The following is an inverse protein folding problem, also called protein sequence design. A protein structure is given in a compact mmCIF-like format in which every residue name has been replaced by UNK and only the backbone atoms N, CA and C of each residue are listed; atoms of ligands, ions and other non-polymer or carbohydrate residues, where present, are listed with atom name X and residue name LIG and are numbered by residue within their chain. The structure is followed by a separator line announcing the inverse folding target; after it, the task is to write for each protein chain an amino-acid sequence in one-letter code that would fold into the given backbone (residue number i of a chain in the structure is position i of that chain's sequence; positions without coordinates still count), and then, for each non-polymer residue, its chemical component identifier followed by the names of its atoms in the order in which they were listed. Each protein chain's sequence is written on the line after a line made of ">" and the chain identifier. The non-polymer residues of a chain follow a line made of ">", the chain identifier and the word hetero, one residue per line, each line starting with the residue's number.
data_IF_561415008050
#
_entry.id   IF_561415008050
#
_cell.length_a   1.000
_cell.length_b   1.000
_cell.length_c   1.000
_cell.angle_alpha   90.00
_cell.angle_beta   90.00
_cell.angle_gamma   90.00
#
_symmetry.space_group_name_H-M   'P 1'
#
loop_
_entity.id
_entity.type
_entity.pdbx_description
1 polymer ?
#
# COMPACT_ATOMS: atom_id res chain seq x y z
N UNK A 1 49.48 26.17 -4.15
CA UNK A 1 49.18 24.74 -4.66
C UNK A 1 48.01 24.03 -3.45
N UNK A 2 46.94 24.18 -4.11
CA UNK A 2 45.68 23.30 -3.40
C UNK A 2 44.81 22.80 -4.75
N UNK A 3 45.53 21.88 -4.73
CA UNK A 3 44.79 20.72 -5.72
C UNK A 3 44.72 19.24 -5.13
N UNK A 4 43.80 19.64 -3.83
CA UNK A 4 43.74 18.89 -3.65
C UNK A 4 42.49 18.25 -3.04
N UNK A 5 41.33 17.62 -2.81
CA UNK A 5 40.10 17.01 -2.15
C UNK A 5 39.18 17.10 -3.64
N UNK A 6 38.99 16.94 -4.52
CA UNK A 6 38.00 16.53 -5.09
C UNK A 6 38.35 15.09 -6.23
N UNK A 7 38.60 14.09 -5.68
CA UNK A 7 38.53 12.78 -6.09
C UNK A 7 37.65 11.55 -4.71
N UNK A 8 36.47 11.65 -4.84
CA UNK A 8 35.52 10.91 -3.82
C UNK A 8 35.68 9.84 -4.63
N UNK A 9 36.17 8.86 -4.04
CA UNK A 9 36.02 7.17 -5.07
C UNK A 9 34.42 6.88 -5.37
N UNK A 10 34.12 6.74 -6.41
CA UNK A 10 32.48 6.63 -6.98
C UNK A 10 31.72 5.34 -6.01
N UNK A 11 32.60 4.33 -5.79
CA UNK A 11 31.81 3.57 -4.85
C UNK A 11 31.60 3.96 -3.37
N UNK A 12 32.46 4.83 -2.89
CA UNK A 12 31.73 5.37 -1.26
C UNK A 12 30.44 6.45 -1.85
N UNK A 13 30.31 6.78 -2.74
CA UNK A 13 28.95 7.88 -3.55
C UNK A 13 27.92 6.66 -3.15
N UNK A 14 27.94 5.29 -3.88
CA UNK A 14 26.78 4.67 -4.18
C UNK A 14 26.69 4.15 -2.52
N UNK A 15 27.76 3.26 -1.70
CA UNK A 15 27.46 3.49 -0.01
C UNK A 15 26.49 4.31 0.86
N UNK A 16 26.75 5.48 0.19
CA UNK A 16 26.42 6.51 1.45
C UNK A 16 24.90 6.49 2.01
N UNK A 17 23.73 6.48 0.88
CA UNK A 17 22.67 6.39 1.27
C UNK A 17 21.92 4.80 2.24
N UNK A 18 22.95 3.74 1.54
CA UNK A 18 22.07 3.06 2.75
C UNK A 18 22.84 2.88 4.09
N UNK A 19 24.22 3.21 4.27
CA UNK A 19 25.04 3.64 5.21
C UNK A 19 24.49 4.67 6.48
N UNK A 20 23.75 5.92 5.98
CA UNK A 20 22.94 6.41 6.29
C UNK A 20 21.95 6.35 6.87
N UNK A 21 20.50 5.58 6.00
CA UNK A 21 19.77 4.72 6.52
C UNK A 21 19.73 3.40 7.55
N UNK A 22 21.00 2.71 7.80
CA UNK A 22 21.10 2.01 9.19
C UNK A 22 21.22 2.57 10.38
N UNK A 23 22.67 4.08 9.87
CA UNK A 23 22.71 4.81 11.19
C UNK A 23 21.72 5.26 11.46
N UNK A 24 20.35 6.44 10.48
CA UNK A 24 19.59 6.71 11.42
C UNK A 24 18.64 5.59 11.76
N UNK A 25 18.55 4.55 11.22
CA UNK A 25 17.58 3.21 12.46
C UNK A 25 18.00 2.66 14.13
N UNK A 26 19.66 3.11 13.80
CA UNK A 26 20.19 2.80 14.84
C UNK A 26 20.31 3.96 16.07
N UNK A 27 20.17 5.07 15.93
CA UNK A 27 20.19 6.34 16.48
C UNK A 27 18.47 6.00 16.96
N UNK A 28 17.46 6.02 15.94
CA UNK A 28 16.10 5.79 16.60
C UNK A 28 16.13 4.80 17.65
N UNK A 29 16.31 3.61 17.11
CA UNK A 29 16.59 2.68 18.40
C UNK A 29 17.43 3.00 19.40
N UNK A 30 18.25 4.02 19.77
CA UNK A 30 18.72 4.48 20.51
C UNK A 30 17.54 5.19 21.65
N UNK A 31 17.67 6.26 20.77
CA UNK A 31 16.45 7.43 21.37
C UNK A 31 15.11 6.52 21.69
N UNK A 32 14.71 5.43 21.23
CA UNK A 32 13.41 5.10 21.81
C UNK A 32 13.68 4.60 23.17
N UNK A 33 14.93 3.59 23.10
CA UNK A 33 15.39 2.77 24.40
C UNK A 33 15.56 4.20 25.79
N UNK A 34 16.00 5.12 25.16
CA UNK A 34 15.92 6.61 25.89
C UNK A 34 14.43 7.22 26.64
N UNK A 35 13.15 7.00 25.67
CA UNK A 35 12.18 7.37 25.89
C UNK A 35 11.81 6.88 26.98
N UNK A 36 11.81 5.20 26.54
CA UNK A 36 10.99 4.34 27.67
C UNK A 36 11.87 4.49 28.86
N UNK A 37 12.95 4.72 29.17
CA UNK A 37 13.59 4.44 30.03
C UNK A 37 13.03 6.30 30.75
N UNK A 38 12.65 7.22 29.96
CA UNK A 38 12.33 8.48 30.58
C UNK A 38 10.84 8.20 30.84
N UNK A 39 10.08 7.75 30.07
CA UNK A 39 8.29 7.20 30.42
C UNK A 39 8.73 6.52 32.39
N UNK A 40 9.83 5.42 32.34
CA UNK A 40 9.58 5.04 33.67
C UNK A 40 9.93 5.57 34.93
N UNK A 41 11.00 6.68 34.65
CA UNK A 41 11.08 7.35 35.50
C UNK A 41 10.06 8.72 35.98
N UNK A 42 9.70 9.04 35.10
CA UNK A 42 8.02 9.65 35.11
C UNK A 42 6.86 8.89 36.24
N UNK A 43 6.69 7.81 35.77
CA UNK A 43 6.06 6.88 36.70
C UNK A 43 6.53 6.61 37.54
N UNK A 44 7.74 6.52 38.07
CA UNK A 44 8.42 6.34 39.62
C UNK A 44 8.30 7.33 39.97
N UNK A 45 8.54 8.78 39.58
CA UNK A 45 8.29 10.08 40.73
C UNK A 45 6.68 10.67 40.91
N UNK A 46 5.81 10.07 39.61
CA UNK A 46 4.75 10.11 40.39
C UNK A 46 3.72 9.50 41.10
N UNK A 47 4.32 8.05 41.37
CA UNK A 47 4.05 7.59 42.37
C UNK A 47 4.62 7.91 43.76
N UNK A 48 5.69 8.09 43.77
CA UNK A 48 6.82 8.86 44.75
C UNK A 48 5.71 10.39 45.28
N UNK A 49 5.56 10.78 44.54
CA UNK A 49 4.51 12.32 45.01
C UNK A 49 3.22 11.76 45.10
N UNK A 50 2.31 10.54 44.81
CA UNK A 50 0.98 10.15 45.30
C UNK A 50 1.23 9.61 46.78
N UNK A 51 2.60 9.11 46.94
CA UNK A 51 3.15 8.66 48.16
C UNK A 51 3.28 9.29 49.28
N UNK A 52 3.25 10.57 49.09
CA UNK A 52 3.83 11.45 50.09
C UNK A 52 3.00 12.64 50.38
N UNK A 53 2.18 12.85 49.14
CA UNK A 53 0.94 13.67 49.36
C UNK A 53 -0.01 14.73 50.39
N UNK A 54 0.31 13.44 50.88
CA UNK A 54 -0.50 13.97 52.33
C UNK A 54 -0.27 13.82 53.63
N UNK A 55 1.06 13.10 53.48
CA UNK A 55 2.24 13.00 54.82
C UNK A 55 3.63 13.54 54.89
N UNK A 56 4.07 14.24 53.20
CA UNK A 56 5.11 14.99 53.44
C UNK A 56 5.06 15.78 51.75
N UNK A 57 4.79 16.95 52.27
CA UNK A 57 3.96 18.20 51.16
C UNK A 57 5.82 18.27 50.22
N UNK A 58 7.03 18.28 51.12
CA UNK A 58 7.86 19.03 50.36
C UNK A 58 8.74 17.92 49.78
N UNK A 59 8.69 16.68 50.26
CA UNK A 59 9.26 15.67 49.75
C UNK A 59 7.82 15.05 48.28
N UNK A 60 6.69 15.53 48.24
CA UNK A 60 5.90 15.25 46.85
C UNK A 60 6.05 16.52 46.01
N UNK A 61 6.35 17.28 46.18
CA UNK A 61 6.96 18.66 45.52
C UNK A 61 8.16 18.53 44.81
N UNK A 62 8.96 17.75 45.31
CA UNK A 62 10.41 17.24 44.84
C UNK A 62 10.13 16.58 44.00
N UNK A 63 9.19 15.36 44.16
CA UNK A 63 9.15 14.37 43.06
C UNK A 63 8.50 15.05 41.63
N UNK A 64 7.33 15.80 42.29
CA UNK A 64 6.87 16.42 41.18
C UNK A 64 7.45 17.40 39.90
N UNK A 65 8.61 17.95 40.66
CA UNK A 65 9.51 18.90 40.02
C UNK A 65 10.11 18.03 39.39
N UNK A 66 10.81 17.05 39.89
CA UNK A 66 11.77 15.88 38.79
C UNK A 66 10.70 15.52 37.66
N UNK A 67 9.55 14.63 38.29
CA UNK A 67 8.49 14.65 37.01
C UNK A 67 8.59 15.56 35.74
N UNK A 68 8.56 16.61 35.95
CA UNK A 68 8.26 17.58 35.32
C UNK A 68 9.40 17.99 33.94
N UNK A 69 10.58 17.73 35.20
CA UNK A 69 11.91 17.57 34.26
C UNK A 69 12.52 16.56 33.13
N UNK A 70 11.72 15.78 33.77
CA UNK A 70 11.56 13.72 32.79
C UNK A 70 10.90 14.27 31.67
N UNK A 71 9.22 14.80 31.87
CA UNK A 71 8.47 15.10 30.60
C UNK A 71 9.13 16.03 30.07
N UNK A 72 10.13 17.23 30.17
CA UNK A 72 10.59 17.93 29.22
C UNK A 72 11.69 17.08 28.56
N UNK A 73 12.32 16.51 29.00
CA UNK A 73 13.29 15.88 28.36
C UNK A 73 13.09 14.34 27.69
N UNK A 74 11.76 14.41 27.67
CA UNK A 74 10.78 13.04 26.99
C UNK A 74 10.60 13.64 25.68
N UNK A 75 9.88 14.97 26.15
CA UNK A 75 8.99 15.65 24.22
C UNK A 75 10.41 16.15 23.89
N UNK A 76 11.58 16.24 24.26
CA UNK A 76 12.75 16.93 23.11
C UNK A 76 13.33 15.23 23.02
N UNK A 77 13.33 13.98 23.18
CA UNK A 77 13.80 13.03 22.70
C UNK A 77 12.77 12.64 21.49
N UNK A 78 11.19 13.06 21.78
CA UNK A 78 10.08 12.88 20.86
C UNK A 78 10.07 13.55 19.54
N UNK A 79 10.49 14.58 19.52
CA UNK A 79 10.66 15.39 18.71
C UNK A 79 12.09 15.32 17.83
N UNK A 80 12.95 14.90 18.63
CA UNK A 80 14.20 14.49 17.76
C UNK A 80 13.97 13.04 17.06
N UNK A 81 13.37 12.33 18.01
CA UNK A 81 12.89 10.60 17.04
C UNK A 81 12.15 11.21 15.76
N UNK A 82 10.98 12.08 16.25
CA UNK A 82 9.98 12.27 14.72
C UNK A 82 10.96 13.28 13.65
N UNK A 83 11.80 14.04 13.39
CA UNK A 83 12.99 14.40 13.07
C UNK A 83 13.94 13.76 12.30
N UNK A 84 14.48 12.33 13.02
CA UNK A 84 15.20 11.38 12.44
C UNK A 84 13.98 10.23 11.63
N UNK A 85 12.62 10.34 11.98
CA UNK A 85 12.01 10.04 10.52
C UNK A 85 11.51 10.18 10.14
N UNK A 86 11.19 11.59 9.52
CA UNK A 86 11.18 12.18 8.51
C UNK A 86 12.14 12.60 7.73
N UNK A 87 13.59 12.13 8.38
CA UNK A 87 14.99 12.14 7.50
C UNK A 87 15.02 10.98 6.57
N UNK A 88 14.65 9.58 7.68
CA UNK A 88 14.62 8.19 6.86
C UNK A 88 13.99 8.15 6.00
N UNK A 89 12.59 8.33 5.80
CA UNK A 89 11.22 8.61 4.75
C UNK A 89 11.86 8.85 4.13
N UNK A 90 12.47 10.24 3.97
CA UNK A 90 12.80 11.31 2.89
C UNK A 90 14.30 10.20 2.12
N UNK A 91 15.15 10.30 2.86
CA UNK A 91 16.13 9.19 2.20
C UNK A 91 15.69 8.07 1.38
N UNK A 92 14.23 7.09 1.89
CA UNK A 92 14.60 6.10 1.33
C UNK A 92 13.59 6.82 -0.14
N UNK A 93 12.47 7.42 0.27
CA UNK A 93 11.53 8.00 -1.22
C UNK A 93 12.63 8.88 -2.45
N UNK A 94 14.13 9.48 -1.93
CA UNK A 94 14.73 10.17 -2.40
C UNK A 94 15.81 8.71 -3.63
N UNK A 95 15.94 7.60 -2.50
CA UNK A 95 16.66 6.16 -3.05
C UNK A 95 15.26 6.04 -4.28
N UNK A 96 14.36 5.28 -3.62
CA UNK A 96 13.40 4.93 -4.93
C UNK A 96 13.20 6.11 -5.69
N UNK A 97 13.52 7.29 -5.94
CA UNK A 97 13.30 7.72 -7.00
C UNK A 97 14.36 7.81 -7.99
N UNK A 98 15.38 7.77 -6.90
CA UNK A 98 16.70 7.68 -8.14
C UNK A 98 16.95 6.20 -8.76
N UNK A 99 16.07 5.04 -8.70
CA UNK A 99 15.94 3.80 -9.27
C UNK A 99 14.98 4.16 -10.04
N UNK A 100 14.03 4.81 -10.02
CA UNK A 100 12.80 5.16 -11.35
C UNK A 100 13.92 5.76 -12.47
N UNK A 101 14.37 7.03 -11.90
CA UNK A 101 15.48 7.65 -12.93
C UNK A 101 16.25 6.64 -13.73
N UNK A 102 16.89 6.05 -13.09
CA UNK A 102 17.39 5.19 -13.82
C UNK A 102 17.21 4.05 -14.44
N UNK A 103 15.73 3.39 -14.44
CA UNK A 103 14.95 2.97 -15.10
C UNK A 103 14.28 3.56 -16.12
N UNK A 104 14.18 4.65 -16.35
CA UNK A 104 13.78 6.04 -17.45
C UNK A 104 15.11 5.87 -18.13
N UNK A 105 16.23 6.29 -17.96
CA UNK A 105 17.23 6.40 -18.18
C UNK A 105 17.71 5.17 -19.86
N UNK A 106 17.56 3.87 -18.97
CA UNK A 106 17.54 2.99 -19.77
C UNK A 106 16.57 2.49 -20.53
N UNK A 107 15.28 2.82 -20.31
CA UNK A 107 14.59 2.93 -21.40
C UNK A 107 14.41 3.74 -22.46
N UNK A 108 14.90 5.16 -21.76
CA UNK A 108 15.36 5.99 -22.84
C UNK A 108 16.45 5.98 -24.04
N UNK A 109 17.33 5.23 -23.37
CA UNK A 109 18.42 4.49 -23.94
C UNK A 109 18.34 3.17 -25.25
N UNK A 110 17.59 2.35 -24.69
CA UNK A 110 16.35 1.26 -25.39
C UNK A 110 16.02 2.10 -26.50
N UNK A 111 15.14 2.73 -26.04
CA UNK A 111 14.26 3.54 -27.43
C UNK A 111 15.09 4.48 -28.48
N UNK A 112 16.31 4.85 -27.49
CA UNK A 112 17.16 5.71 -28.61
C UNK A 112 17.38 4.72 -29.62
N UNK A 113 18.20 3.51 -29.57
CA UNK A 113 19.19 2.75 -29.99
C UNK A 113 17.90 1.84 -30.94
N UNK A 114 16.82 2.07 -30.77
CA UNK A 114 15.65 1.09 -31.66
C UNK A 114 15.46 2.32 -32.71
N UNK A 115 15.24 3.64 -32.06
CA UNK A 115 15.28 4.62 -33.28
C UNK A 115 16.52 5.13 -33.97
N UNK A 116 17.17 4.76 -32.87
CA UNK A 116 18.75 5.29 -33.99
C UNK A 116 19.51 4.08 -34.85
N UNK A 117 19.18 2.95 -34.73
CA UNK A 117 18.65 1.79 -36.29
C UNK A 117 17.77 2.08 -37.07
N UNK A 118 16.78 3.31 -37.15
CA UNK A 118 16.10 4.08 -37.81
C UNK A 118 16.66 4.78 -37.96
N UNK A 119 17.68 5.04 -38.91
CA UNK A 119 18.70 6.21 -39.91
C UNK A 119 16.98 6.93 -40.39
N UNK A 120 17.17 8.36 -40.02
CA UNK A 120 15.72 9.25 -41.13
C UNK A 120 15.68 9.14 -42.16
N UNK A 121 16.68 8.48 -43.18
CA UNK A 121 16.99 8.23 -44.46
C UNK A 121 16.38 7.09 -44.60
N UNK A 122 16.27 6.17 -43.93
CA UNK A 122 15.55 4.78 -43.70
C UNK A 122 14.40 4.56 -44.06
N UNK A 123 13.86 5.49 -42.63
CA UNK A 123 12.83 5.86 -42.45
C UNK A 123 11.99 6.35 -43.93
N UNK A 124 12.61 7.73 -44.70
CA UNK A 124 12.52 8.14 -45.84
C UNK A 124 11.82 7.62 -47.05
N UNK A 125 12.95 6.48 -46.94
CA UNK A 125 13.16 5.41 -47.80
C UNK A 125 12.04 4.11 -47.94
N UNK A 126 11.92 3.99 -46.22
CA UNK A 126 11.02 3.27 -45.77
C UNK A 126 8.98 3.71 -46.23
N UNK A 127 9.15 4.86 -46.07
CA UNK A 127 8.06 5.67 -46.29
C UNK A 127 7.24 5.56 -47.86
N UNK A 128 8.59 5.86 -48.76
CA UNK A 128 8.60 5.80 -49.80
C UNK A 128 8.29 3.98 -50.62
N UNK A 129 9.03 3.33 -50.06
CA UNK A 129 8.30 1.97 -50.09
C UNK A 129 6.73 1.88 -50.25
N UNK A 130 6.55 2.37 -48.71
CA UNK A 130 4.91 2.24 -48.20
C UNK A 130 4.11 2.94 -48.98
N UNK A 131 4.34 4.09 -49.68
CA UNK A 131 3.61 5.08 -50.56
C UNK A 131 3.59 3.49 -52.00
N UNK A 132 4.80 3.63 -52.44
CA UNK A 132 4.13 2.34 -53.11
C UNK A 132 3.62 0.90 -53.48
N UNK A 133 3.99 0.82 -51.92
CA UNK A 133 2.67 -0.03 -51.87
C UNK A 133 1.33 -0.13 -51.42
N UNK A 134 1.11 0.83 -51.17
CA UNK A 134 -0.36 1.23 -50.84
C UNK A 134 -0.90 2.09 -52.02
N UNK A 135 -0.29 2.56 -52.95
CA UNK A 135 -0.89 2.46 -54.52
C UNK A 135 -0.91 1.25 -55.33
N UNK A 136 0.12 0.74 -55.28
CA UNK A 136 -0.12 -1.16 -55.50
C UNK A 136 -1.48 -1.22 -54.66
N UNK A 137 -1.42 -1.73 -53.57
CA UNK A 137 -2.35 -2.26 -52.53
C UNK A 137 -3.99 -1.36 -53.30
N UNK A 138 -3.70 -0.14 -53.77
CA UNK A 138 -5.40 0.86 -54.16
C UNK A 138 -5.38 -0.14 -55.49
N UNK A 139 -4.75 -0.33 -56.27
CA UNK A 139 -4.68 -0.59 -57.54
C UNK A 139 -5.12 -1.80 -57.57
N UNK A 140 -4.61 -2.78 -56.69
CA UNK A 140 -5.07 -3.80 -56.77
C UNK A 140 -6.20 -4.43 -56.16
N UNK A 141 -6.77 -3.40 -55.11
CA UNK A 141 -8.28 -3.05 -54.60
C UNK A 141 -9.42 -2.81 -56.01
N UNK A 142 -8.96 -2.01 -56.48
CA UNK A 142 -9.43 -1.01 -57.54
C UNK A 142 -9.76 -2.26 -58.69
N UNK A 143 -8.71 -3.17 -59.39
CA UNK A 143 -8.78 -4.45 -59.95
C UNK A 143 -9.67 -6.11 -59.30
N UNK A 144 -9.48 -5.94 -57.96
CA UNK A 144 -10.13 -6.72 -57.00
C UNK A 144 -11.77 -6.16 -57.17
N UNK A 145 -11.88 -5.45 -56.58
CA UNK A 145 -13.64 -4.34 -56.30
C UNK A 145 -14.04 -4.08 -57.75
N UNK A 146 -13.11 -5.13 -58.98
CA UNK A 146 -13.99 -5.03 -60.12
C UNK A 146 -15.12 -6.26 -59.87
N UNK A 147 -16.39 -6.24 -59.62
CA UNK A 147 -16.95 -7.02 -58.97
C UNK A 147 -16.97 -8.44 -60.14
N UNK A 148 -16.27 -9.42 -59.78
CA UNK A 148 -17.14 -10.74 -60.39
C UNK A 148 -17.57 -11.44 -59.32
N UNK A 149 -18.98 -11.73 -58.67
CA UNK A 149 -19.84 -12.26 -57.97
C UNK A 149 -19.93 -11.61 -56.51
N UNK A 150 -21.04 -11.16 -56.48
CA UNK A 150 -21.76 -11.08 -54.96
C UNK A 150 -21.33 -11.75 -53.65
N UNK A 151 -21.67 -11.46 -53.13
CA UNK A 151 -21.44 -11.78 -51.63
C UNK A 151 -21.76 -11.12 -50.38
N UNK A 152 -23.01 -10.55 -50.11
CA UNK A 152 -23.40 -9.63 -49.22
C UNK A 152 -23.48 -10.51 -47.85
N UNK A 153 -23.09 -10.06 -46.52
CA UNK A 153 -23.37 -10.50 -45.28
C UNK A 153 -25.14 -10.85 -45.51
N UNK A 154 -25.05 -11.69 -44.95
CA UNK A 154 -26.91 -11.49 -43.87
C UNK A 154 -26.88 -11.21 -42.82
N UNK A 155 -27.33 -10.13 -42.41
CA UNK A 155 -27.83 -9.38 -41.27
C UNK A 155 -28.72 -10.18 -40.34
N UNK A 156 -29.54 -10.92 -41.29
CA UNK A 156 -30.24 -11.67 -40.26
C UNK A 156 -29.69 -12.89 -39.37
N UNK A 157 -28.30 -13.51 -40.14
CA UNK A 157 -27.48 -14.04 -38.99
C UNK A 157 -27.17 -13.50 -38.01
N UNK A 158 -26.29 -12.01 -38.19
CA UNK A 158 -25.42 -11.46 -37.13
C UNK A 158 -26.62 -11.08 -35.74
N UNK A 159 -27.74 -10.99 -36.31
CA UNK A 159 -29.10 -10.51 -35.14
C UNK A 159 -29.42 -11.66 -34.12
N UNK A 160 -29.66 -13.25 -34.77
CA UNK A 160 -29.28 -13.96 -34.16
C UNK A 160 -28.45 -14.29 -33.25
N UNK A 161 -27.52 -14.20 -33.53
CA UNK A 161 -26.17 -14.53 -32.41
C UNK A 161 -26.13 -13.29 -31.74
N UNK A 162 -25.94 -12.04 -31.78
CA UNK A 162 -26.41 -11.16 -31.13
C UNK A 162 -26.93 -10.96 -29.97
N UNK A 163 -27.97 -11.90 -30.29
CA UNK A 163 -29.88 -12.47 -28.93
C UNK A 163 -29.11 -13.66 -28.24
N UNK A 164 -28.82 -14.24 -28.69
CA UNK A 164 -28.16 -15.13 -27.81
C UNK A 164 -27.10 -14.73 -26.95
N UNK A 165 -25.96 -13.71 -27.09
CA UNK A 165 -25.30 -13.16 -26.12
C UNK A 165 -25.72 -12.52 -25.24
N UNK A 166 -26.78 -11.77 -25.76
CA UNK A 166 -27.69 -11.02 -24.49
C UNK A 166 -28.44 -12.03 -23.53
N UNK A 167 -28.92 -12.90 -23.65
CA UNK A 167 -29.53 -13.79 -22.81
C UNK A 167 -28.28 -14.42 -21.52
N UNK A 168 -27.39 -14.47 -22.37
CA UNK A 168 -26.56 -15.61 -21.22
C UNK A 168 -25.76 -14.36 -20.08
N UNK A 169 -25.47 -13.39 -20.38
CA UNK A 169 -25.29 -12.16 -19.49
C UNK A 169 -26.67 -12.01 -18.25
N UNK A 170 -27.64 -12.09 -18.69
CA UNK A 170 -28.84 -11.68 -17.84
C UNK A 170 -29.30 -13.18 -16.60
N UNK A 171 -28.73 -13.90 -17.27
CA UNK A 171 -28.44 -14.97 -16.24
C UNK A 171 -27.49 -14.98 -15.19
N UNK A 172 -26.32 -14.46 -15.86
CA UNK A 172 -25.18 -14.41 -14.92
C UNK A 172 -25.70 -13.16 -13.74
N UNK A 173 -26.35 -12.65 -13.81
CA UNK A 173 -26.50 -11.08 -13.22
C UNK A 173 -27.65 -12.06 -12.36
N UNK A 174 -28.59 -12.64 -12.35
CA UNK A 174 -29.86 -13.04 -10.95
C UNK A 174 -29.26 -13.91 -10.31
N UNK A 175 -28.17 -14.93 -10.39
CA UNK A 175 -27.72 -15.91 -9.53
C UNK A 175 -27.03 -15.25 -8.20
N UNK A 176 -26.37 -13.58 -8.63
CA UNK A 176 -25.52 -12.65 -7.47
C UNK A 176 -26.43 -12.12 -6.14
N UNK A 177 -27.86 -12.22 -6.13
CA UNK A 177 -28.81 -11.53 -4.87
C UNK A 177 -29.15 -12.58 -4.10
N UNK A 178 -29.04 -12.42 -2.92
CA UNK A 178 -29.39 -13.38 -1.64
C UNK A 178 -30.89 -12.79 -0.98
N UNK A 179 -31.49 -13.23 -1.30
CA UNK A 179 -33.40 -12.69 -0.72
C UNK A 179 -33.07 -12.68 0.87
N UNK A 180 -33.10 -11.64 1.43
CA UNK A 180 -33.71 -11.16 2.79
C UNK A 180 -34.94 -11.16 3.10
N UNK A 181 -35.65 -12.01 3.39
CA UNK A 181 -36.84 -12.18 4.49
C UNK A 181 -36.87 -11.95 5.56
N UNK A 182 -38.10 -10.70 5.85
CA UNK A 182 -37.77 -9.70 7.36
C UNK A 182 -39.02 -10.95 7.98
N UNK A 183 -39.06 -10.76 9.38
CA UNK A 183 -39.81 -10.46 10.09
C UNK A 183 -39.86 -9.76 11.23
N UNK A 184 -41.21 -9.16 11.53
CA UNK A 184 -41.38 -7.97 12.57
C UNK A 184 -40.89 -8.37 14.08
N UNK A 185 -40.88 -7.36 14.63
CA UNK A 185 -41.46 -7.79 16.21
C UNK A 185 -42.21 -6.93 16.88
N UNK A 186 -42.87 -8.34 17.75
CA UNK A 186 -44.14 -7.95 18.29
C UNK A 186 -43.83 -7.76 19.63
N UNK A 187 -44.03 -6.35 20.81
CA UNK A 187 -43.72 -6.43 22.10
C UNK A 187 -45.52 -6.81 22.77
N UNK A 188 -45.44 -7.25 24.25
CA UNK A 188 -46.01 -7.03 25.45
C UNK A 188 -45.70 -6.94 26.58
N UNK A 189 -45.88 -6.24 27.80
CA UNK A 189 -44.72 -5.81 28.90
C UNK A 189 -44.80 -6.99 30.47
N UNK A 190 -43.81 -6.27 31.11
CA UNK A 190 -43.50 -6.95 32.20
C UNK A 190 -44.35 -7.47 33.43
N UNK A 191 -43.73 -8.87 34.13
CA UNK A 191 -44.00 -8.79 35.64
C UNK A 191 -43.37 -9.19 36.00
N UNK A 192 -42.56 -8.21 37.22
CA UNK A 192 -41.84 -8.93 37.99
C UNK A 192 -41.92 -9.81 39.24
N UNK A 193 -41.63 -11.06 39.99
CA UNK A 193 -41.43 -11.98 40.99
C UNK A 193 -40.41 -12.20 41.34
N UNK A 194 -39.91 -13.15 42.92
CA UNK A 194 -38.51 -12.57 43.21
C UNK A 194 -37.50 -13.79 43.48
N UNK A 195 -36.35 -13.61 43.12
CA UNK A 195 -35.25 -14.89 43.59
C UNK A 195 -35.15 -15.41 44.63
N UNK A 196 -34.38 -16.51 44.05
CA UNK A 196 -34.21 -17.67 45.32
C UNK A 196 -33.20 -18.85 44.28
N UNK A 197 -32.18 -19.91 45.10
CA UNK A 197 -30.84 -19.56 44.58
C UNK A 197 -30.59 -20.75 43.67
N UNK A 198 -28.85 -20.55 43.04
CA UNK A 198 -28.27 -21.18 42.59
C UNK A 198 -27.99 -22.99 41.97
N UNK A 199 -27.87 -23.30 40.92
CA UNK A 199 -26.42 -24.35 40.77
C UNK A 199 -26.43 -24.16 39.06
N UNK A 200 -24.98 -24.36 39.00
CA UNK A 200 -24.17 -25.07 38.03
C UNK A 200 -24.56 -25.11 36.05
N UNK A 201 -23.67 -24.24 35.45
CA UNK A 201 -22.56 -24.92 34.28
C UNK A 201 -23.58 -25.18 33.35
N UNK A 202 -22.87 -24.24 32.21
CA UNK A 202 -22.76 -24.62 30.46
C UNK A 202 -22.10 -23.49 29.55
N UNK A 203 -20.86 -23.92 28.97
CA UNK A 203 -19.78 -23.14 28.06
C UNK A 203 -20.74 -22.51 27.02
N UNK A 204 -20.30 -21.04 26.51
CA UNK A 204 -20.57 -21.11 25.13
C UNK A 204 -19.08 -21.72 24.31
N UNK A 205 -19.61 -22.42 23.15
CA UNK A 205 -18.51 -23.01 22.78
C UNK A 205 -18.57 -23.01 20.80
N UNK A 206 -19.30 -21.78 20.56
CA UNK A 206 -19.78 -22.30 19.12
C UNK A 206 -18.91 -20.67 18.41
N UNK A 207 -17.73 -20.11 19.06
CA UNK A 207 -17.32 -18.71 18.88
C UNK A 207 -15.68 -19.22 18.19
N UNK A 208 -15.29 -20.84 18.32
CA UNK A 208 -14.31 -21.64 17.74
C UNK A 208 -14.12 -21.87 16.77
N UNK A 209 -15.58 -22.81 16.28
CA UNK A 209 -15.55 -23.73 14.85
C UNK A 209 -15.72 -22.47 13.91
N UNK A 210 -16.17 -20.93 13.27
CA UNK A 210 -16.10 -20.31 12.49
C UNK A 210 -14.64 -19.87 12.59
N UNK A 211 -13.93 -19.53 13.69
CA UNK A 211 -12.54 -18.82 13.85
C UNK A 211 -11.69 -20.00 12.95
N UNK A 212 -11.88 -21.14 13.02
CA UNK A 212 -11.41 -22.67 12.86
C UNK A 212 -10.95 -22.74 11.21
N UNK A 213 -12.54 -22.80 10.73
CA UNK A 213 -12.98 -22.49 9.50
C UNK A 213 -12.33 -21.17 8.78
N UNK A 214 -12.07 -20.37 9.11
CA UNK A 214 -11.79 -19.49 8.44
C UNK A 214 -9.67 -19.77 8.35
N UNK A 215 -9.52 -20.23 9.48
CA UNK A 215 -7.97 -20.12 9.82
C UNK A 215 -7.79 -21.20 8.56
N UNK A 216 -8.63 -22.03 8.19
CA UNK A 216 -8.10 -23.27 7.59
C UNK A 216 -8.28 -22.86 5.84
N UNK A 217 -9.05 -21.79 5.66
CA UNK A 217 -9.21 -21.38 4.42
C UNK A 217 -8.50 -20.85 3.91
N UNK A 218 -7.26 -19.83 5.18
CA UNK A 218 -6.56 -18.89 4.75
C UNK A 218 -5.14 -19.81 4.59
N UNK A 219 -5.00 -20.98 5.26
CA UNK A 219 -3.59 -21.65 4.86
C UNK A 219 -4.14 -22.76 3.39
N UNK A 220 -4.94 -23.18 2.90
CA UNK A 220 -4.82 -23.35 1.85
C UNK A 220 -5.08 -22.82 0.65
N UNK A 221 -4.78 -21.53 0.88
CA UNK A 221 -4.65 -19.93 -0.47
C UNK A 221 -3.48 -19.65 -0.05
N UNK A 222 -2.06 -20.03 0.45
CA UNK A 222 -1.39 -20.37 -0.01
C UNK A 222 -0.29 -18.84 -0.12
N UNK A 223 -0.65 -17.92 0.86
CA UNK A 223 -0.56 -16.52 1.01
C UNK A 223 0.63 -16.43 3.28
#
# INVERSE_FOLDING_TARGET
>A
MWNYMFGGNKQQKKELPKKAIVELREHIQMLNKKRSHLELQIADQDALARKYIASNKALAKNALKRKKGYETNLMKIENQIDSLETQLTAIEGANLNLETMKAMKQGALAMKQIHGEYDVDKVENTMDDIREQVELADEISEAILRPVGTGYVDEDELDEELAALQAEDQEARQEKQPQKQALEPQRQPQQAMPAFPLVAQGTPQDEDEDEEALRALQAEMGL
#
